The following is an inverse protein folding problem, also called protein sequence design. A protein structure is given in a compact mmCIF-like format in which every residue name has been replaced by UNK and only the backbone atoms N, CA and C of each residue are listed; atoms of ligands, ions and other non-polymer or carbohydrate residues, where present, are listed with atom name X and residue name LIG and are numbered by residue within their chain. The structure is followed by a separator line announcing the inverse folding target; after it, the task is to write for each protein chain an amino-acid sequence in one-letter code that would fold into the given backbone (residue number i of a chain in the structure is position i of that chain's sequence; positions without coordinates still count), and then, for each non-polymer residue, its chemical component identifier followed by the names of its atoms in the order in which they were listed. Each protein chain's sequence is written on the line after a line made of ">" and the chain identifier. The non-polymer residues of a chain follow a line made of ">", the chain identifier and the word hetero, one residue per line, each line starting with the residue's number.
data_IF_078888276675
#
_entry.id   IF_078888276675
#
_cell.length_a   1.000
_cell.length_b   1.000
_cell.length_c   1.000
_cell.angle_alpha   90.00
_cell.angle_beta   90.00
_cell.angle_gamma   90.00
#
_symmetry.space_group_name_H-M   'P 1'
#
loop_
_entity.id
_entity.type
_entity.pdbx_description
1 polymer ?
#
# COMPACT_ATOMS: atom_id res chain seq x y z
N UNK A 1 31.49 -37.99 15.72
CA UNK A 1 30.43 -36.71 16.98
C UNK A 1 31.51 -35.48 16.25
N UNK A 2 32.26 -35.10 15.78
CA UNK A 2 33.08 -33.84 14.90
C UNK A 2 31.74 -33.85 13.63
N UNK A 3 31.44 -34.07 12.49
CA UNK A 3 30.30 -33.99 11.58
C UNK A 3 29.31 -33.40 12.18
N UNK A 4 29.04 -33.37 13.29
CA UNK A 4 27.41 -32.48 13.93
C UNK A 4 28.36 -31.11 14.25
N UNK A 5 29.05 -30.64 14.44
CA UNK A 5 30.17 -29.68 14.98
C UNK A 5 30.58 -28.83 14.06
N UNK A 6 30.47 -29.57 12.91
CA UNK A 6 31.36 -28.91 11.19
C UNK A 6 29.68 -28.33 10.84
N UNK A 7 28.78 -29.13 10.93
CA UNK A 7 27.63 -28.58 10.23
C UNK A 7 27.21 -27.47 11.01
N UNK A 8 27.05 -27.50 12.10
CA UNK A 8 26.85 -26.34 13.22
C UNK A 8 27.75 -25.40 12.85
N UNK A 9 28.73 -25.15 12.85
CA UNK A 9 29.74 -24.16 12.44
C UNK A 9 29.48 -23.33 11.10
N UNK A 10 29.70 -24.23 10.01
CA UNK A 10 29.04 -23.75 9.10
C UNK A 10 27.61 -23.14 9.13
N UNK A 11 26.50 -23.97 9.44
CA UNK A 11 25.60 -23.17 9.75
C UNK A 11 25.21 -21.69 10.30
N UNK A 12 26.21 -21.57 11.66
CA UNK A 12 26.63 -20.59 11.92
C UNK A 12 27.06 -19.41 11.33
N UNK A 13 27.97 -20.03 10.78
CA UNK A 13 29.06 -18.72 9.31
C UNK A 13 28.47 -18.39 8.44
N UNK A 14 27.50 -19.35 7.91
CA UNK A 14 26.70 -18.74 6.84
C UNK A 14 25.24 -17.85 7.20
N UNK A 15 24.90 -17.85 8.36
CA UNK A 15 23.96 -16.88 9.03
C UNK A 15 24.55 -15.66 9.28
N UNK A 16 25.87 -15.13 10.12
CA UNK A 16 26.74 -14.19 10.22
C UNK A 16 27.47 -13.54 8.82
N UNK A 17 27.77 -14.45 7.75
CA UNK A 17 27.99 -13.34 6.50
C UNK A 17 26.78 -13.27 5.90
N UNK A 18 25.73 -13.49 6.32
CA UNK A 18 24.31 -12.63 5.53
C UNK A 18 24.59 -11.47 6.09
N UNK A 19 25.34 -9.97 5.14
CA UNK A 19 24.76 -8.75 5.89
C UNK A 19 23.84 -9.01 6.52
N UNK A 20 23.33 -8.18 7.55
CA UNK A 20 22.43 -8.24 8.38
C UNK A 20 21.24 -7.70 7.11
N UNK A 21 20.14 -7.99 6.48
CA UNK A 21 19.60 -7.00 5.37
C UNK A 21 18.88 -6.66 5.78
N UNK A 22 18.88 -5.58 6.37
CA UNK A 22 18.30 -4.20 7.27
C UNK A 22 16.80 -4.65 6.93
N UNK A 23 16.33 -5.22 8.42
CA UNK A 23 15.03 -5.15 7.75
C UNK A 23 14.11 -4.41 7.39
N UNK A 24 13.56 -4.48 6.32
CA UNK A 24 13.22 -4.10 5.30
C UNK A 24 13.85 -2.32 4.77
N UNK A 25 14.86 -2.44 4.39
CA UNK A 25 15.37 -1.19 3.44
C UNK A 25 14.43 -1.01 2.30
N UNK A 26 13.51 -1.38 2.24
CA UNK A 26 12.56 -1.02 0.93
C UNK A 26 11.30 -0.02 1.41
N UNK A 27 11.77 1.06 1.88
CA UNK A 27 10.16 1.94 2.10
C UNK A 27 10.59 3.18 1.00
N UNK A 28 11.18 2.69 -0.22
CA UNK A 28 10.84 3.59 -0.91
C UNK A 28 9.30 3.80 -1.08
N UNK A 29 8.73 5.07 -1.03
CA UNK A 29 7.07 5.47 -1.22
C UNK A 29 6.79 4.12 -2.01
N UNK A 30 5.81 3.62 -1.30
CA UNK A 30 4.84 2.38 -2.45
C UNK A 30 5.21 0.98 -1.57
N UNK A 31 4.90 0.38 -0.43
CA UNK A 31 5.17 -0.98 -0.58
C UNK A 31 3.83 -2.02 -1.39
N UNK A 32 4.18 -3.06 -1.51
CA UNK A 32 3.38 -3.82 -1.92
C UNK A 32 3.67 -4.68 -3.65
N UNK A 33 4.94 -3.93 -4.12
CA UNK A 33 5.85 -4.69 -4.97
C UNK A 33 6.58 -6.00 -4.53
N UNK A 34 6.35 -7.47 -4.86
CA UNK A 34 7.30 -7.83 -4.72
C UNK A 34 8.75 -7.92 -5.22
N UNK A 35 9.78 -8.20 -5.07
CA UNK A 35 11.47 -7.69 -5.91
C UNK A 35 10.84 -8.14 -7.29
N UNK A 36 9.93 -8.55 -8.35
CA UNK A 36 10.14 -8.70 -8.93
C UNK A 36 9.59 -8.05 -10.21
N UNK A 37 9.08 -7.02 -9.63
CA UNK A 37 7.82 -6.22 -10.15
C UNK A 37 8.95 -4.67 -10.98
N UNK A 38 8.78 -4.02 -11.75
CA UNK A 38 9.30 -3.58 -12.17
C UNK A 38 8.39 -1.86 -11.68
N UNK A 39 9.49 -1.14 -11.96
CA UNK A 39 9.16 0.21 -10.67
C UNK A 39 8.18 1.07 -11.56
N UNK A 40 8.06 1.08 -12.92
CA UNK A 40 6.92 1.55 -13.43
C UNK A 40 5.42 0.69 -13.30
N UNK A 41 5.22 -0.57 -12.75
CA UNK A 41 4.04 -0.96 -12.05
C UNK A 41 3.95 -0.59 -10.65
N UNK A 42 5.08 -1.11 -9.86
CA UNK A 42 4.79 -0.72 -8.40
C UNK A 42 4.30 0.98 -8.30
N UNK A 43 5.13 1.80 -8.81
CA UNK A 43 4.67 2.81 -8.52
C UNK A 43 3.60 3.95 -9.34
N UNK A 44 2.46 2.54 -10.07
CA UNK A 44 1.45 3.18 -10.86
C UNK A 44 0.19 3.59 -10.00
N UNK A 45 -0.67 4.23 -10.12
CA UNK A 45 -1.61 4.85 -9.32
C UNK A 45 -3.08 3.56 -9.27
N UNK A 46 -2.67 2.70 -9.86
CA UNK A 46 -4.09 1.59 -9.68
C UNK A 46 -3.49 0.81 -8.99
N UNK A 47 -1.72 0.78 -8.81
CA UNK A 47 -1.51 -0.13 -8.23
C UNK A 47 -1.49 -0.27 -6.58
N UNK A 48 -1.70 -0.90 -5.37
CA UNK A 48 -1.98 -0.66 -3.91
C UNK A 48 -0.68 -0.26 -3.35
N UNK A 49 -0.54 0.53 -2.87
CA UNK A 49 0.38 1.66 -1.93
C UNK A 49 0.02 0.71 -0.47
N UNK A 50 1.08 0.46 0.26
CA UNK A 50 0.94 0.18 1.71
C UNK A 50 1.81 1.65 2.17
N UNK A 51 0.58 2.32 3.10
CA UNK A 51 0.35 2.95 4.00
C UNK A 51 0.38 2.53 5.64
N UNK A 52 1.13 3.12 6.28
CA UNK A 52 1.04 3.00 7.68
C UNK A 52 0.02 3.81 8.18
N UNK A 53 -1.00 2.83 8.95
CA UNK A 53 -2.25 2.98 9.93
C UNK A 53 -2.37 2.27 10.66
N UNK A 54 -2.72 3.18 12.40
CA UNK A 54 -3.18 2.00 13.44
C UNK A 54 -4.25 1.86 13.93
N UNK A 55 -5.61 2.45 13.04
CA UNK A 55 -7.24 1.88 13.36
C UNK A 55 -7.42 0.89 12.12
N UNK A 56 -8.16 -0.28 12.60
CA UNK A 56 -8.46 -1.26 12.06
C UNK A 56 -10.04 -0.26 11.00
N UNK A 57 -10.01 -0.32 10.20
CA UNK A 57 -11.26 0.06 9.15
C UNK A 57 -11.09 0.43 8.07
N UNK A 58 -11.66 0.85 7.24
CA UNK A 58 -11.56 1.89 5.78
C UNK A 58 -12.30 3.22 6.12
N UNK A 59 -11.20 3.71 5.30
CA UNK A 59 -11.43 5.45 5.05
C UNK A 59 -10.66 6.00 4.03
N UNK A 60 -10.91 7.05 3.58
CA UNK A 60 -10.73 7.65 2.24
C UNK A 60 -9.54 8.36 2.35
N UNK A 61 -8.85 8.10 1.87
CA UNK A 61 -7.20 9.39 1.72
C UNK A 61 -7.71 10.88 1.05
N UNK A 62 -8.35 10.27 -0.18
CA UNK A 62 -8.63 11.19 -1.26
C UNK A 62 -10.49 11.28 -1.58
N UNK A 63 -10.78 12.01 -2.38
CA UNK A 63 -11.92 11.92 -3.31
C UNK A 63 -11.72 10.37 -4.06
N UNK A 64 -11.09 9.82 -4.78
CA UNK A 64 -11.15 8.69 -5.42
C UNK A 64 -10.15 7.80 -4.93
N UNK A 65 -9.42 7.72 -3.92
CA UNK A 65 -8.98 6.53 -3.11
C UNK A 65 -8.95 6.51 -1.65
N UNK A 66 -9.23 5.16 -1.52
CA UNK A 66 -9.41 4.30 -0.30
C UNK A 66 -8.20 3.50 0.55
N UNK A 67 -8.26 4.00 1.75
CA UNK A 67 -7.38 3.23 2.73
C UNK A 67 -8.07 2.01 3.49
N UNK A 68 -7.65 0.85 3.12
CA UNK A 68 -8.18 -0.32 3.64
C UNK A 68 -6.80 -0.82 5.06
N UNK A 69 -6.87 -0.60 6.19
CA UNK A 69 -6.53 -0.54 7.54
C UNK A 69 -6.66 -1.78 8.32
N UNK A 70 -5.64 -2.43 8.58
CA UNK A 70 -5.55 -3.93 9.29
C UNK A 70 -4.30 -3.38 10.47
N UNK A 71 -4.56 -4.70 11.09
CA UNK A 71 -3.76 -4.20 12.80
C UNK A 71 -2.43 -3.90 12.45
N UNK A 72 -1.86 -4.27 11.43
CA UNK A 72 0.16 -4.26 10.91
C UNK A 72 0.05 -2.99 9.86
N UNK A 73 -0.85 -1.95 9.58
CA UNK A 73 -0.80 -1.33 8.99
C UNK A 73 -2.00 -1.32 7.84
N UNK A 74 -1.99 -0.91 6.08
CA UNK A 74 -3.24 -0.93 5.46
C UNK A 74 -2.60 -0.36 3.79
N UNK A 75 -3.20 -0.96 2.87
CA UNK A 75 -3.38 -1.02 1.75
C UNK A 75 -4.18 0.62 1.27
N UNK A 76 -3.36 1.47 0.68
CA UNK A 76 -4.20 2.79 -0.05
C UNK A 76 -4.67 2.01 -1.87
N UNK A 77 -5.88 2.69 -1.79
CA UNK A 77 -6.00 2.09 -3.35
C UNK A 77 -7.22 2.68 -3.88
N UNK A 78 -6.80 3.45 -5.27
CA UNK A 78 -7.85 4.13 -6.04
C UNK A 78 -9.00 3.19 -6.54
N UNK A 79 -9.86 4.20 -6.78
CA UNK A 79 -11.32 3.85 -6.70
C UNK A 79 -11.18 3.71 -8.55
N UNK A 80 -10.66 2.22 -9.02
CA UNK A 80 -10.67 1.92 -10.54
C UNK A 80 -11.43 1.92 -10.94
N UNK A 81 -12.88 1.79 -10.30
CA UNK A 81 -14.19 1.14 -11.29
C UNK A 81 -14.84 2.46 -11.64
N UNK A 82 -15.29 2.88 -13.23
CA UNK A 82 -15.67 4.20 -13.74
C UNK A 82 -17.04 4.25 -13.55
N UNK A 83 -17.70 2.95 -13.14
CA UNK A 83 -18.95 3.71 -12.06
C UNK A 83 -19.22 4.09 -10.50
N UNK A 84 -18.09 3.25 -10.16
CA UNK A 84 -17.61 3.96 -8.96
C UNK A 84 -16.50 4.62 -8.68
N UNK A 85 -16.33 5.87 -9.30
CA UNK A 85 -14.65 6.86 -9.15
C UNK A 85 -14.40 7.27 -8.06
N UNK A 86 -15.10 7.85 -7.24
CA UNK A 86 -15.49 8.84 -5.74
C UNK A 86 -15.42 7.49 -4.51
N UNK A 87 -14.44 8.10 -3.51
CA UNK A 87 -13.97 7.40 -2.45
C UNK A 87 -15.33 8.11 -1.54
N UNK A 88 -16.32 6.99 -1.29
CA UNK A 88 -17.11 7.45 0.26
C UNK A 88 -17.47 6.44 1.24
N UNK A 89 -17.01 7.82 2.72
CA UNK A 89 -16.92 6.30 3.94
C UNK A 89 -15.94 4.99 4.07
N UNK A 90 -14.98 5.51 2.83
CA UNK A 90 -13.96 4.12 2.90
C UNK A 90 -14.23 2.97 2.20
N UNK A 91 -15.64 3.92 0.98
CA UNK A 91 -16.11 2.74 0.21
C UNK A 91 -16.11 3.28 -1.26
N UNK A 92 -15.85 2.63 -2.27
CA UNK A 92 -15.95 3.48 -3.65
C UNK A 92 -17.67 3.48 -4.17
N UNK A 93 -17.64 4.39 -4.20
CA UNK A 93 -19.29 4.78 -4.51
C UNK A 93 -19.58 5.55 -5.79
N UNK A 94 -20.31 5.60 -6.42
CA UNK A 94 -20.92 6.65 -7.82
C UNK A 94 -20.63 7.71 -7.52
N UNK A 95 -21.06 8.19 -6.02
CA UNK A 95 -21.95 9.65 -5.83
C UNK A 95 -20.68 9.91 -4.70
N UNK A 96 -19.92 11.47 -4.85
CA UNK A 96 -19.09 12.26 -4.38
C UNK A 96 -19.64 12.31 -3.39
N UNK A 97 -18.58 12.12 -1.68
CA UNK A 97 -18.78 12.89 -0.75
C UNK A 97 -18.85 14.25 -0.47
N UNK A 98 -19.74 14.48 0.37
CA UNK A 98 -19.72 15.87 0.87
C UNK A 98 -18.44 16.94 -0.01
N UNK A 99 -17.65 16.33 0.81
CA UNK A 99 -16.20 17.28 0.71
C UNK A 99 -15.41 17.03 -0.94
N UNK A 100 -16.02 16.21 -1.57
CA UNK A 100 -15.53 15.86 -3.10
C UNK A 100 -16.53 16.13 -3.72
N UNK A 101 -17.61 16.54 -3.33
CA UNK A 101 -18.56 17.09 -4.92
C UNK A 101 -17.76 18.69 -5.23
N UNK A 102 -17.84 18.58 -6.67
CA UNK A 102 -17.27 19.58 -7.09
C UNK A 102 -18.43 21.57 -6.74
N UNK A 103 -18.03 22.17 -6.70
CA UNK A 103 -19.30 23.29 -6.10
C UNK A 103 -19.72 23.15 -7.81
N UNK A 104 -21.16 23.49 -7.67
CA UNK A 104 -22.55 23.35 -8.67
C UNK A 104 -22.07 24.66 -9.33
N UNK A 105 -21.67 24.48 -10.24
CA UNK A 105 -21.57 26.03 -10.90
C UNK A 105 -22.74 26.24 -11.85
N UNK A 106 -23.67 27.07 -11.52
CA UNK A 106 -25.15 27.22 -12.05
C UNK A 106 -24.60 27.50 -13.40
N UNK A 107 -25.39 26.67 -13.94
CA UNK A 107 -25.16 26.81 -15.63
C UNK A 107 -26.20 27.86 -16.62
N UNK A 108 -26.68 28.77 -15.27
CA UNK A 108 -27.17 30.37 -15.70
C UNK A 108 -26.42 31.05 -16.17
N UNK A 109 -24.77 31.50 -16.20
CA UNK A 109 -23.63 31.96 -16.00
C UNK A 109 -23.61 32.53 -17.91
N UNK A 110 -24.69 32.31 -18.51
CA UNK A 110 -24.52 33.23 -20.34
C UNK A 110 -25.68 33.48 -20.54
#
# INVERSE_FOLDING_TARGET
>A
MVSKIIIAICFVTVVAAIPAQPAFTGWGAGGGAGVLLPPWISAAPWFPQWTPCTTVGSSCSDCSTKIVCTKIGGLQRACTDPTKPYCNLGECSATPSEQCAVPVVPANAV
#
